data_IF_487444989395
#
_entry.id   IF_487444989395
#
_cell.length_a   1.000
_cell.length_b   1.000
_cell.length_c   1.000
_cell.angle_alpha   90.00
_cell.angle_beta   90.00
_cell.angle_gamma   90.00
#
_symmetry.space_group_name_H-M   'P 1'
#
loop_
_entity.id
_entity.type
_entity.pdbx_description
1 polymer ?
#
# COMPACT_ATOMS: atom_id res chain seq x y z
N UNK A 1 -1.31 14.06 -17.99
CA UNK A 1 -0.53 12.87 -17.54
C UNK A 1 -1.43 11.85 -17.00
N UNK A 2 -0.49 10.76 -16.98
CA UNK A 2 -1.57 9.91 -16.55
C UNK A 2 -0.71 9.49 -14.68
N UNK A 3 -1.98 9.26 -14.18
CA UNK A 3 -1.61 9.15 -12.49
C UNK A 3 -2.77 8.07 -11.86
N UNK A 4 -2.02 7.41 -10.46
CA UNK A 4 -3.04 7.01 -10.06
C UNK A 4 -3.88 7.83 -9.26
N UNK A 5 -5.46 7.57 -9.67
CA UNK A 5 -6.15 8.64 -9.13
C UNK A 5 -7.07 7.64 -8.21
N UNK A 6 -7.61 6.79 -7.76
CA UNK A 6 -8.02 5.79 -6.80
C UNK A 6 -7.61 6.24 -5.38
N UNK A 7 -8.55 5.44 -4.24
CA UNK A 7 -8.32 5.82 -3.12
C UNK A 7 -6.42 5.28 -2.91
N UNK A 8 -5.95 5.77 -2.24
CA UNK A 8 -4.26 5.91 -2.08
C UNK A 8 -4.41 5.31 -0.91
N UNK A 9 -5.08 5.14 0.29
CA UNK A 9 -5.03 4.36 1.43
C UNK A 9 -4.88 2.65 1.53
N UNK A 10 -5.68 2.66 0.18
CA UNK A 10 -5.83 1.13 -0.21
C UNK A 10 -4.34 -0.02 -0.60
N UNK A 11 -3.19 1.50 -0.93
CA UNK A 11 -1.74 0.83 -1.78
C UNK A 11 -1.05 0.76 -0.44
N UNK A 12 -1.29 1.45 0.70
CA UNK A 12 -0.68 1.76 2.07
C UNK A 12 -0.88 -0.09 2.69
N UNK A 13 -2.22 -0.03 3.06
CA UNK A 13 -2.87 -1.18 3.37
C UNK A 13 -2.06 -2.43 2.31
N UNK A 14 -1.85 -2.38 1.18
CA UNK A 14 -1.19 -3.57 0.60
C UNK A 14 -0.18 -3.54 0.71
N UNK A 15 0.61 -2.62 1.12
CA UNK A 15 2.18 -2.77 1.48
C UNK A 15 2.50 -3.09 2.58
N UNK A 16 1.18 -2.93 3.03
CA UNK A 16 2.07 -3.25 4.84
C UNK A 16 2.69 -1.90 5.94
N UNK A 17 2.30 -1.01 5.10
CA UNK A 17 3.17 0.70 5.55
C UNK A 17 2.82 1.63 5.10
N UNK A 18 3.38 2.56 5.72
CA UNK A 18 2.85 4.43 5.87
C UNK A 18 3.65 4.62 4.45
N UNK A 19 2.67 4.93 3.49
CA UNK A 19 3.90 5.34 2.44
C UNK A 19 3.63 6.93 2.07
N UNK A 20 2.67 7.64 3.23
CA UNK A 20 2.65 9.00 3.63
C UNK A 20 2.18 9.76 2.57
N UNK A 21 0.97 9.19 1.25
CA UNK A 21 0.33 9.98 0.29
C UNK A 21 -0.68 10.49 0.27
N UNK A 22 -0.81 10.52 2.15
CA UNK A 22 -1.96 11.84 2.43
C UNK A 22 -1.73 12.97 3.20
N UNK A 23 -0.13 13.50 3.27
CA UNK A 23 0.46 14.20 4.26
C UNK A 23 -0.54 14.14 5.64
N UNK A 24 -0.57 14.94 6.07
CA UNK A 24 -0.70 15.36 7.64
C UNK A 24 -1.79 14.05 7.95
N UNK A 25 -2.43 13.56 7.63
CA UNK A 25 -3.82 12.94 7.95
C UNK A 25 -3.33 11.33 8.00
N UNK A 26 -1.56 10.88 7.61
CA UNK A 26 -1.30 9.88 7.79
C UNK A 26 -0.56 9.97 9.24
N UNK A 27 -0.14 10.78 9.95
CA UNK A 27 -0.02 11.13 11.02
C UNK A 27 -0.92 10.99 12.26
N UNK A 28 -2.24 11.59 11.70
CA UNK A 28 -3.70 11.43 12.36
C UNK A 28 -3.67 9.86 12.83
N UNK A 29 -4.62 9.28 13.98
CA UNK A 29 -5.40 8.49 14.35
C UNK A 29 -6.20 7.84 13.22
N UNK A 30 -6.52 8.85 12.30
CA UNK A 30 -7.39 8.42 10.94
C UNK A 30 -6.92 7.90 9.97
N UNK A 31 -5.64 7.31 9.96
CA UNK A 31 -4.76 6.46 9.15
C UNK A 31 -5.43 5.03 8.85
N UNK A 32 -5.81 4.49 7.82
CA UNK A 32 -6.51 3.64 7.35
C UNK A 32 -5.03 2.63 7.60
N UNK A 33 -3.72 2.86 8.35
CA UNK A 33 -2.96 1.35 8.60
C UNK A 33 -3.34 1.39 9.80
N UNK A 34 -3.27 2.68 11.24
CA UNK A 34 -3.21 2.51 12.29
C UNK A 34 -5.05 1.72 12.85
N UNK A 35 -6.09 1.96 11.71
CA UNK A 35 -7.49 1.59 11.60
C UNK A 35 -7.27 0.22 11.49
N UNK A 36 -6.77 -0.44 10.33
CA UNK A 36 -6.87 -1.75 9.98
C UNK A 36 -5.75 -1.92 9.03
N UNK A 37 -4.81 -2.19 10.03
CA UNK A 37 -3.30 -2.89 9.12
C UNK A 37 -3.40 -4.30 8.49
N UNK A 38 -4.36 -4.49 7.99
CA UNK A 38 -4.38 -5.90 6.91
C UNK A 38 -4.94 -5.21 5.66
N UNK A 39 -4.40 -6.73 4.44
CA UNK A 39 -4.63 -6.28 2.82
C UNK A 39 -5.83 -5.69 2.57
N UNK A 40 -6.07 -4.70 2.19
CA UNK A 40 -7.21 -4.45 0.90
C UNK A 40 -8.00 -5.72 0.43
N UNK A 41 -9.23 -5.83 0.96
CA UNK A 41 -10.02 -6.98 0.01
C UNK A 41 -11.04 -8.11 0.95
N UNK A 42 -12.03 -8.90 0.88
CA UNK A 42 -12.51 -9.99 1.23
C UNK A 42 -11.86 -11.00 2.12
N UNK A 43 -10.22 -11.52 1.13
CA UNK A 43 -9.75 -12.14 1.85
C UNK A 43 -8.25 -11.15 2.79
N UNK A 44 -8.85 -10.18 3.26
CA UNK A 44 -7.73 -9.09 3.85
C UNK A 44 -7.00 -9.50 5.17
N UNK A 45 -8.36 -9.80 5.73
CA UNK A 45 -8.42 -10.49 7.36
C UNK A 45 -7.84 -12.11 7.61
N UNK A 46 -7.60 -12.51 6.78
CA UNK A 46 -7.03 -14.24 6.51
C UNK A 46 -5.29 -13.72 6.90
N UNK A 47 -5.07 -15.81 7.21
CA UNK A 47 -3.41 -15.32 7.58
C UNK A 47 -2.67 -15.42 5.83
N UNK A 48 -1.64 -14.11 5.55
CA UNK A 48 -0.96 -14.32 5.00
C UNK A 48 -0.17 -15.09 5.01
N UNK A 49 -0.17 -15.55 3.21
CA UNK A 49 0.49 -16.85 2.85
C UNK A 49 2.15 -15.83 3.21
N UNK A 50 3.20 -16.63 3.30
CA UNK A 50 4.60 -15.73 3.25
C UNK A 50 4.99 -15.97 1.66
N UNK A 51 5.27 -14.19 1.42
CA UNK A 51 5.49 -14.20 0.02
C UNK A 51 7.10 -14.46 -0.13
N UNK A 52 7.51 -15.08 -1.37
CA UNK A 52 8.83 -16.12 -1.68
C UNK A 52 9.06 -15.17 -3.13
N UNK A 53 10.68 -15.89 -3.39
CA UNK A 53 11.06 -15.25 -4.67
C UNK A 53 10.81 -14.09 -5.53
N UNK A 54 9.93 -14.11 -6.41
CA UNK A 54 9.54 -13.20 -7.42
C UNK A 54 8.26 -12.39 -6.88
N UNK A 55 7.42 -12.60 -5.83
CA UNK A 55 6.55 -11.71 -5.30
C UNK A 55 7.23 -11.07 -4.09
N UNK A 56 8.52 -11.34 -3.18
CA UNK A 56 9.41 -10.66 -2.82
C UNK A 56 9.49 -8.87 -3.47
N UNK A 57 10.30 -9.37 -4.69
CA UNK A 57 10.85 -8.35 -5.63
C UNK A 57 9.41 -7.24 -6.42
N UNK A 58 8.46 -8.11 -6.53
CA UNK A 58 7.09 -7.60 -7.01
C UNK A 58 7.15 -6.52 -6.17
N UNK A 59 6.62 -7.02 -4.96
CA UNK A 59 5.98 -5.85 -3.71
C UNK A 59 7.14 -4.58 -3.51
N UNK A 60 8.50 -5.29 -3.44
CA UNK A 60 9.42 -4.02 -3.23
C UNK A 60 9.55 -3.50 -4.47
N UNK A 61 9.21 -3.64 -5.54
CA UNK A 61 9.03 -2.82 -7.21
C UNK A 61 7.92 -1.72 -6.71
N UNK A 62 7.03 -2.13 -6.37
CA UNK A 62 5.47 -1.48 -6.23
C UNK A 62 5.60 -0.53 -5.28
N UNK A 63 6.80 -1.06 -4.00
CA UNK A 63 6.46 0.19 -3.25
C UNK A 63 6.98 1.18 -3.14
N UNK A 64 8.41 1.09 -4.17
CA UNK A 64 8.83 2.13 -4.54
C UNK A 64 7.82 3.17 -5.90
N UNK A 65 7.70 2.23 -6.20
CA UNK A 65 6.43 3.22 -7.84
C UNK A 65 5.99 4.10 -7.08
N UNK A 66 5.07 3.15 -6.00
CA UNK A 66 3.86 3.86 -5.51
C UNK A 66 4.43 5.18 -4.67
N UNK A 67 5.28 5.13 -3.92
CA UNK A 67 6.30 6.36 -3.01
C UNK A 67 6.43 7.40 -3.77
N UNK A 68 6.80 7.24 -4.89
CA UNK A 68 7.33 8.50 -5.75
C UNK A 68 6.18 8.45 -6.95
N UNK A 69 4.70 7.67 -6.46
CA UNK A 69 3.67 7.99 -7.65
C UNK A 69 3.99 7.80 -9.25
N UNK A 70 5.08 6.97 -9.50
CA UNK A 70 5.39 7.11 -11.07
C UNK A 70 4.73 5.90 -11.70
N UNK A 71 4.50 5.94 -13.28
CA UNK A 71 3.46 5.25 -13.89
C UNK A 71 5.15 3.71 -14.48
N UNK A 72 4.30 2.26 -14.04
CA UNK A 72 5.29 1.81 -14.99
C UNK A 72 5.12 1.56 -16.35
N UNK A 73 6.22 2.11 -16.91
CA UNK A 73 6.29 2.12 -18.16
C UNK A 73 7.13 0.67 -18.63
#
# INVERSE_FOLDING_TARGET
MARHRDAVCRLCRREGQKLFLKGLRCFTEKCAIEKRNFVPGQHGQSRRAKVVGYGLQLREKQKVKRTYGLLER
#
